data_IF_298000325611
#
_entry.id   IF_298000325611
#
_cell.length_a   1.000
_cell.length_b   1.000
_cell.length_c   1.000
_cell.angle_alpha   90.00
_cell.angle_beta   90.00
_cell.angle_gamma   90.00
#
_symmetry.space_group_name_H-M   'P 1'
#
loop_
_entity.id
_entity.type
_entity.pdbx_description
1 polymer ?
#
# COMPACT_ATOMS: atom_id res chain seq x y z
N UNK A 1 9.13 -20.12 -1.44
CA UNK A 1 8.91 -19.43 -2.72
C UNK A 1 8.23 -19.53 -3.80
N UNK A 2 7.17 -18.04 -4.01
CA UNK A 2 6.09 -17.86 -5.10
C UNK A 2 6.19 -16.59 -5.53
N UNK A 3 6.08 -16.74 -6.89
CA UNK A 3 5.90 -15.64 -7.52
C UNK A 3 4.96 -15.15 -8.94
N UNK A 4 5.21 -13.93 -9.37
CA UNK A 4 4.55 -13.48 -10.57
C UNK A 4 5.06 -13.73 -11.95
N UNK A 5 4.44 -14.82 -12.77
CA UNK A 5 5.52 -15.14 -13.89
C UNK A 5 5.25 -14.29 -15.30
N UNK A 6 3.63 -13.85 -15.51
CA UNK A 6 3.45 -12.55 -16.25
C UNK A 6 3.04 -11.56 -15.66
N UNK A 7 2.90 -10.08 -15.96
CA UNK A 7 2.54 -8.82 -15.19
C UNK A 7 2.82 -8.31 -16.42
N UNK A 8 1.39 -7.35 -16.80
CA UNK A 8 1.46 -6.17 -17.48
C UNK A 8 2.68 -5.00 -17.07
N UNK A 9 2.74 -4.61 -17.99
CA UNK A 9 3.27 -3.12 -18.40
C UNK A 9 2.83 -2.24 -16.84
N UNK A 10 3.72 -1.59 -16.32
CA UNK A 10 2.88 -1.00 -15.16
C UNK A 10 1.91 -1.41 -14.53
N UNK A 11 1.81 -2.76 -14.07
CA UNK A 11 1.49 -4.31 -13.37
C UNK A 11 2.20 -4.19 -11.85
N UNK A 12 1.91 -4.90 -10.96
CA UNK A 12 2.65 -5.42 -9.62
C UNK A 12 3.47 -7.05 -10.07
N UNK A 13 4.87 -6.79 -10.42
CA UNK A 13 4.87 -8.37 -9.70
C UNK A 13 5.37 -8.07 -8.50
N UNK A 14 5.03 -9.67 -7.98
CA UNK A 14 5.41 -9.88 -6.08
C UNK A 14 6.34 -11.09 -6.18
N UNK A 15 7.21 -10.66 -5.44
CA UNK A 15 7.94 -12.45 -5.02
C UNK A 15 7.58 -12.34 -3.76
N UNK A 16 7.31 -13.62 -3.15
CA UNK A 16 6.91 -14.32 -1.74
C UNK A 16 7.88 -15.40 -1.01
N UNK A 17 8.54 -15.40 -0.06
CA UNK A 17 8.83 -16.60 0.27
C UNK A 17 8.98 -16.36 2.37
N UNK A 18 9.04 -17.66 2.80
CA UNK A 18 9.23 -17.91 3.91
C UNK A 18 10.55 -17.22 4.58
N UNK A 19 10.85 -16.37 5.43
CA UNK A 19 12.47 -16.29 5.93
C UNK A 19 12.06 -16.64 7.61
N UNK A 20 13.38 -16.16 8.34
CA UNK A 20 13.32 -16.10 9.40
C UNK A 20 12.71 -15.22 10.29
N UNK A 21 11.84 -15.79 11.42
CA UNK A 21 10.99 -14.94 12.63
C UNK A 21 11.85 -14.65 13.51
N UNK A 22 13.58 -14.92 13.47
CA UNK A 22 14.01 -14.51 15.02
C UNK A 22 14.44 -13.14 14.79
N UNK A 23 14.16 -12.54 16.47
CA UNK A 23 14.60 -11.67 17.00
C UNK A 23 12.80 -10.72 16.24
N UNK A 24 13.51 -9.24 15.79
CA UNK A 24 12.09 -8.28 15.20
C UNK A 24 12.59 -8.50 14.00
N UNK A 25 11.77 -8.72 12.72
CA UNK A 25 11.56 -9.09 11.65
C UNK A 25 11.63 -7.59 10.55
N UNK A 26 11.49 -6.41 11.16
CA UNK A 26 11.07 -5.39 10.83
C UNK A 26 11.88 -4.63 10.65
N UNK A 27 12.80 -4.47 11.59
CA UNK A 27 14.60 -3.83 12.49
C UNK A 27 15.47 -4.76 12.33
N UNK A 28 15.56 -6.14 12.29
CA UNK A 28 16.69 -7.02 12.21
C UNK A 28 16.68 -7.72 10.70
N UNK A 29 16.11 -7.94 9.58
CA UNK A 29 16.10 -8.69 8.84
C UNK A 29 15.92 -7.43 7.56
N UNK A 30 16.73 -7.38 6.40
CA UNK A 30 17.22 -7.19 5.13
C UNK A 30 16.49 -7.64 3.91
N UNK A 31 15.83 -7.68 3.07
CA UNK A 31 15.37 -8.23 1.54
C UNK A 31 15.56 -7.86 0.81
N UNK A 32 16.02 -7.83 -0.54
CA UNK A 32 16.15 -7.02 -1.57
C UNK A 32 16.15 -7.56 -2.94
N UNK A 33 15.62 -6.95 -3.73
CA UNK A 33 15.90 -7.25 -5.19
C UNK A 33 16.15 -6.61 -6.20
N UNK A 34 16.90 -7.34 -7.23
CA UNK A 34 17.37 -6.41 -8.50
C UNK A 34 16.85 -6.76 -9.33
N UNK A 35 15.90 -6.46 -10.28
CA UNK A 35 15.13 -7.00 -11.19
C UNK A 35 16.18 -6.42 -12.45
N UNK A 36 16.30 -6.73 -13.70
CA UNK A 36 16.83 -6.40 -14.52
C UNK A 36 16.68 -7.24 -16.61
N UNK A 37 16.48 -6.16 -17.35
CA UNK A 37 16.06 -6.35 -18.72
C UNK A 37 16.95 -5.77 -19.97
N UNK A 38 16.94 -5.34 -20.84
CA UNK A 38 17.41 -4.94 -21.50
C UNK A 38 17.22 -3.05 -21.52
N UNK A 39 16.21 -3.00 -20.93
CA UNK A 39 15.54 -1.47 -20.99
C UNK A 39 16.26 -0.62 -19.43
N UNK A 40 15.82 -1.80 -18.58
CA UNK A 40 15.85 -1.48 -16.93
C UNK A 40 16.74 -2.42 -16.53
N UNK A 41 17.26 -1.51 -14.73
CA UNK A 41 18.15 -2.56 -14.39
C UNK A 41 17.39 -1.27 -12.60
N UNK A 42 16.72 -1.87 -11.51
CA UNK A 42 16.56 -1.43 -10.96
C UNK A 42 16.53 -2.56 -9.21
N UNK A 43 17.36 -2.05 -8.64
CA UNK A 43 17.26 -2.22 -7.29
C UNK A 43 15.87 -1.87 -6.18
N UNK A 44 15.34 -2.78 -5.54
CA UNK A 44 14.21 -2.70 -4.65
C UNK A 44 14.59 -2.91 -3.29
N UNK A 45 13.44 -2.70 -2.70
CA UNK A 45 13.72 -3.05 -0.99
C UNK A 45 12.38 -4.04 -0.90
N UNK A 46 12.14 -5.22 -0.19
CA UNK A 46 11.22 -5.73 -0.07
C UNK A 46 10.83 -5.43 1.51
N UNK A 47 9.83 -6.11 2.07
CA UNK A 47 9.46 -6.05 3.78
C UNK A 47 9.02 -7.53 4.43
N UNK A 48 8.69 -7.10 5.05
CA UNK A 48 8.58 -8.75 6.11
C UNK A 48 6.85 -7.95 5.91
N UNK A 49 5.73 -9.01 5.48
CA UNK A 49 4.21 -9.03 5.80
C UNK A 49 3.63 -9.51 6.77
N UNK A 50 4.54 -10.52 7.54
CA UNK A 50 3.78 -11.27 9.14
C UNK A 50 4.11 -12.67 8.76
N UNK A 51 4.05 -13.63 9.82
CA UNK A 51 3.84 -14.98 9.45
C UNK A 51 5.17 -15.19 8.91
N UNK A 52 6.02 -15.20 9.22
CA UNK A 52 6.94 -15.31 8.72
C UNK A 52 7.81 -14.97 7.25
N UNK A 53 6.57 -14.09 6.35
CA UNK A 53 6.52 -14.27 5.04
C UNK A 53 7.68 -12.63 4.88
N UNK A 54 8.27 -12.62 4.01
CA UNK A 54 8.91 -11.68 3.51
C UNK A 54 8.66 -11.56 2.00
N UNK A 55 8.25 -10.43 1.33
CA UNK A 55 8.05 -9.99 0.18
C UNK A 55 8.57 -9.22 -0.28
N UNK A 56 8.87 -8.57 -1.70
CA UNK A 56 9.16 -7.80 -3.19
C UNK A 56 8.35 -7.43 -3.85
N UNK A 57 7.92 -6.14 -4.12
CA UNK A 57 6.87 -5.98 -5.22
C UNK A 57 7.83 -4.85 -6.10
N UNK A 58 8.04 -4.77 -7.26
CA UNK A 58 8.42 -4.09 -8.42
C UNK A 58 7.54 -3.99 -9.62
N UNK A 59 7.34 -3.10 -10.28
CA UNK A 59 6.47 -1.99 -10.85
C UNK A 59 6.89 -1.82 -12.55
N UNK A 60 7.16 -3.11 -13.48
CA UNK A 60 7.79 -2.96 -14.87
C UNK A 60 7.52 -1.88 -15.64
N UNK A 61 8.62 -1.31 -16.41
CA UNK A 61 8.47 -0.21 -17.20
C UNK A 61 8.30 -0.61 -18.67
N UNK A 62 8.65 -1.80 -19.09
CA UNK A 62 9.13 -1.81 -20.58
C UNK A 62 9.00 -3.57 -20.34
N UNK A 63 8.09 -3.82 -21.69
CA UNK A 63 7.62 -5.30 -22.36
C UNK A 63 8.28 -6.02 -22.72
N UNK A 64 9.85 -6.57 -21.49
CA UNK A 64 10.43 -7.63 -22.59
C UNK A 64 10.46 -8.32 -21.06
N UNK A 65 11.46 -9.44 -21.00
CA UNK A 65 11.51 -10.19 -20.22
C UNK A 65 12.52 -10.11 -19.10
N UNK A 66 12.46 -9.94 -18.20
CA UNK A 66 12.64 -9.56 -16.64
C UNK A 66 13.62 -10.83 -15.77
N UNK A 67 14.78 -10.56 -15.88
CA UNK A 67 15.07 -11.14 -14.42
C UNK A 67 15.26 -10.80 -13.43
N UNK A 68 15.01 -11.57 -12.70
CA UNK A 68 15.21 -10.85 -11.13
C UNK A 68 16.43 -11.75 -9.86
N UNK A 69 16.59 -11.11 -9.34
CA UNK A 69 18.24 -11.70 -8.11
C UNK A 69 17.55 -11.33 -6.78
N UNK A 70 16.89 -11.92 -5.71
CA UNK A 70 16.51 -11.42 -4.27
C UNK A 70 17.34 -12.53 -3.50
N UNK A 71 17.95 -11.56 -2.73
CA UNK A 71 19.15 -11.55 -1.75
C UNK A 71 18.69 -10.87 -0.26
N UNK A 72 19.45 -11.07 1.13
CA UNK A 72 18.97 -10.44 2.09
C UNK A 72 19.49 -11.07 3.58
N UNK A 73 19.44 -11.09 4.61
CA UNK A 73 19.44 -11.35 5.94
C UNK A 73 18.44 -12.19 6.32
N UNK A 74 17.11 -12.33 5.38
CA UNK A 74 16.19 -12.84 5.78
C UNK A 74 16.13 -14.42 5.47
N UNK A 75 16.69 -14.91 4.62
CA UNK A 75 17.03 -16.53 4.43
C UNK A 75 18.40 -16.38 3.96
N UNK A 76 18.94 -18.12 3.75
CA UNK A 76 20.31 -17.95 3.65
C UNK A 76 20.32 -18.18 2.36
N UNK A 77 19.06 -18.28 1.53
CA UNK A 77 19.29 -18.93 0.00
C UNK A 77 19.33 -17.32 -0.42
N UNK A 78 20.11 -17.34 -2.07
CA UNK A 78 19.51 -16.69 -2.98
C UNK A 78 18.53 -17.03 -4.21
N UNK A 79 17.97 -16.19 -4.11
CA UNK A 79 16.60 -16.58 -5.08
C UNK A 79 16.75 -15.81 -6.64
N UNK A 80 16.23 -16.02 -7.41
CA UNK A 80 16.58 -15.92 -8.64
C UNK A 80 15.27 -16.59 -9.51
N UNK A 81 15.01 -15.90 -10.88
CA UNK A 81 14.10 -16.49 -11.44
C UNK A 81 13.75 -15.14 -12.92
N UNK A 82 12.86 -15.85 -13.75
CA UNK A 82 12.20 -14.78 -14.93
C UNK A 82 10.96 -14.53 -14.97
N UNK A 83 10.16 -13.72 -15.30
CA UNK A 83 8.92 -13.29 -15.82
C UNK A 83 9.26 -12.28 -16.85
N UNK A 84 7.75 -12.61 -17.47
CA UNK A 84 7.52 -12.32 -18.65
C UNK A 84 6.48 -10.91 -18.85
N UNK A 85 7.00 -9.14 -19.56
CA UNK A 85 6.32 -8.29 -19.49
C UNK A 85 5.78 -8.36 -20.31
N UNK A 86 4.16 -7.93 -20.09
CA UNK A 86 3.01 -8.34 -21.29
C UNK A 86 2.95 -6.52 -21.70
N UNK A 87 1.99 -6.32 -22.90
CA UNK A 87 1.40 -4.94 -22.97
C UNK A 87 0.54 -4.30 -21.70
N UNK A 88 0.11 -3.53 -21.72
CA UNK A 88 -0.59 -3.01 -20.46
C UNK A 88 -2.31 -3.38 -21.42
N UNK A 89 -3.27 -3.32 -20.52
CA UNK A 89 -4.54 -3.62 -21.04
C UNK A 89 -5.11 -2.51 -21.10
N UNK A 90 -6.33 -2.06 -22.12
CA UNK A 90 -6.78 -0.67 -22.50
C UNK A 90 -6.94 0.14 -21.87
N UNK A 91 -7.35 -0.39 -20.18
CA UNK A 91 -7.41 0.93 -19.36
C UNK A 91 -6.11 0.69 -17.96
N UNK A 92 -5.51 0.05 -18.59
CA UNK A 92 -3.89 0.02 -18.16
C UNK A 92 -3.16 1.41 -18.31
N UNK A 93 -3.12 2.33 -18.21
CA UNK A 93 -2.80 3.75 -18.19
C UNK A 93 -1.39 4.10 -17.39
N UNK A 94 -1.13 3.30 -16.52
CA UNK A 94 0.10 3.12 -16.02
C UNK A 94 0.09 4.44 -15.05
N UNK A 95 0.84 4.78 -14.41
CA UNK A 95 1.03 5.91 -13.33
C UNK A 95 1.12 7.16 -13.93
N UNK A 96 -0.08 8.82 -13.21
CA UNK A 96 0.01 10.00 -13.13
C UNK A 96 1.45 10.59 -13.02
N UNK A 97 1.92 11.68 -14.28
CA UNK A 97 2.73 12.05 -14.04
C UNK A 97 3.03 13.36 -14.72
N UNK A 98 3.13 14.65 -14.16
CA UNK A 98 3.43 15.83 -14.35
C UNK A 98 4.13 15.92 -15.79
N UNK A 99 2.63 16.57 -16.76
CA UNK A 99 2.88 16.83 -17.93
C UNK A 99 3.42 18.39 -18.46
N UNK A 100 4.92 18.64 -18.88
CA UNK A 100 5.43 19.66 -19.25
C UNK A 100 5.20 20.48 -17.57
N UNK A 101 4.41 21.54 -17.40
CA UNK A 101 4.81 22.38 -15.98
C UNK A 101 3.39 22.11 -15.51
N UNK A 102 2.43 22.55 -15.70
CA UNK A 102 1.15 22.47 -15.27
C UNK A 102 0.21 22.05 -15.07
N UNK A 103 0.57 20.66 -16.19
CA UNK A 103 -0.64 19.33 -16.41
C UNK A 103 -0.59 18.05 -15.96
N UNK A 104 -0.81 17.50 -16.11
CA UNK A 104 -1.02 16.02 -15.81
C UNK A 104 -1.17 14.65 -17.18
N UNK A 105 -0.84 13.70 -17.28
CA UNK A 105 -0.88 12.87 -17.76
C UNK A 105 0.12 11.32 -17.53
N UNK A 106 -1.18 10.22 -17.51
CA UNK A 106 -0.54 9.14 -17.72
C UNK A 106 0.33 8.42 -18.40
N UNK A 107 1.01 7.54 -17.83
CA UNK A 107 2.21 7.05 -18.44
C UNK A 107 2.41 6.68 -20.02
N UNK A 108 1.11 6.08 -20.39
CA UNK A 108 0.94 6.14 -21.94
C UNK A 108 0.74 7.33 -22.11
N UNK A 109 0.35 8.71 -22.18
CA UNK A 109 0.43 10.47 -22.47
C UNK A 109 -1.02 9.83 -22.00
N UNK A 110 -1.80 9.39 -21.79
CA UNK A 110 -3.52 10.01 -21.82
C UNK A 110 -3.42 11.06 -20.90
N UNK A 111 -4.44 12.40 -21.13
CA UNK A 111 -4.37 12.97 -20.29
C UNK A 111 -5.36 12.93 -18.92
N UNK A 112 -4.35 13.33 -17.85
CA UNK A 112 -4.97 13.24 -16.58
C UNK A 112 -5.26 14.54 -16.21
N UNK A 113 -6.60 14.64 -15.58
CA UNK A 113 -7.50 16.03 -15.21
C UNK A 113 -7.91 15.53 -13.69
N UNK A 114 -7.38 16.27 -12.49
CA UNK A 114 -7.99 15.45 -11.49
C UNK A 114 -8.71 15.81 -10.80
N UNK A 115 -9.95 15.38 -10.40
CA UNK A 115 -11.50 16.19 -9.90
C UNK A 115 -11.41 14.83 -8.57
N UNK A 116 -11.11 15.35 -7.38
CA UNK A 116 -11.43 15.19 -6.42
C UNK A 116 -11.84 15.16 -5.51
N UNK A 117 -12.14 13.71 -4.31
CA UNK A 117 -13.04 14.25 -3.15
C UNK A 117 -12.08 13.97 -2.34
N UNK A 118 -12.67 13.77 -0.63
CA UNK A 118 -12.08 13.81 0.35
C UNK A 118 -13.08 13.01 1.45
N UNK A 119 -12.63 11.70 1.62
CA UNK A 119 -12.78 10.45 2.77
C UNK A 119 -11.92 10.15 3.22
N UNK A 120 -11.55 11.26 4.55
CA UNK A 120 -10.24 10.65 5.20
C UNK A 120 -9.89 9.21 5.75
N UNK A 121 -10.87 8.82 6.35
CA UNK A 121 -10.50 7.52 7.40
C UNK A 121 -11.62 6.24 6.87
N UNK A 122 -12.34 6.61 5.26
CA UNK A 122 -13.08 5.47 4.59
C UNK A 122 -12.62 3.86 4.71
N UNK A 123 -10.75 3.76 4.65
CA UNK A 123 -10.55 2.52 4.41
C UNK A 123 -10.32 1.86 5.69
N UNK A 124 -10.57 2.73 6.78
CA UNK A 124 -10.79 2.11 8.41
C UNK A 124 -12.26 1.67 9.13
N UNK A 125 -13.22 2.09 8.33
CA UNK A 125 -14.35 1.57 8.40
C UNK A 125 -15.14 0.76 8.61
N UNK A 126 -16.23 0.00 8.89
CA UNK A 126 -16.79 -1.26 8.45
C UNK A 126 -16.83 -2.16 7.07
N UNK A 127 -16.64 -2.71 7.00
CA UNK A 127 -16.56 -3.41 5.43
C UNK A 127 -18.02 -2.94 4.82
N UNK A 128 -19.28 -2.65 5.60
CA UNK A 128 -20.73 -2.02 4.43
C UNK A 128 -20.40 -1.02 4.10
N UNK A 129 -19.56 -0.19 5.31
CA UNK A 129 -19.18 1.29 4.94
C UNK A 129 -18.32 1.61 4.02
N UNK A 130 -17.38 0.91 3.97
CA UNK A 130 -16.50 0.48 2.70
C UNK A 130 -16.86 0.19 1.46
N UNK A 131 -17.70 -0.71 1.64
CA UNK A 131 -18.65 -1.19 0.25
C UNK A 131 -19.31 -0.09 -0.22
N UNK A 132 -19.99 0.41 0.78
CA UNK A 132 -21.05 1.90 0.24
C UNK A 132 -20.09 3.13 -0.40
N UNK A 133 -18.85 3.45 0.37
CA UNK A 133 -18.09 4.04 0.21
C UNK A 133 -17.73 3.84 -1.75
N UNK A 134 -16.99 2.55 -2.10
CA UNK A 134 -17.05 2.38 -3.37
C UNK A 134 -18.19 2.25 -4.06
N UNK A 135 -19.08 2.08 -3.77
CA UNK A 135 -20.55 2.45 -4.61
C UNK A 135 -20.78 3.28 -4.51
N UNK A 136 -20.41 4.78 -4.35
CA UNK A 136 -20.65 5.99 -4.19
C UNK A 136 -20.01 6.42 -5.38
N UNK A 137 -18.51 6.07 -5.13
CA UNK A 137 -17.52 6.91 -6.00
C UNK A 137 -17.41 6.38 -6.99
N UNK A 138 -18.27 4.49 -7.66
CA UNK A 138 -18.08 4.28 -9.00
C UNK A 138 -19.02 5.20 -9.53
N UNK A 139 -20.10 5.65 -8.92
CA UNK A 139 -21.19 6.68 -9.29
C UNK A 139 -20.76 7.80 -9.48
N UNK A 140 -19.84 8.38 -9.30
CA UNK A 140 -19.70 9.85 -8.61
C UNK A 140 -18.27 10.03 -10.07
N UNK A 141 -17.84 11.27 -10.20
CA UNK A 141 -17.46 11.95 -11.46
C UNK A 141 -15.75 12.13 -10.86
N UNK A 142 -15.65 11.47 -9.57
CA UNK A 142 -14.34 11.42 -8.73
C UNK A 142 -13.12 10.41 -9.44
N UNK A 143 -12.09 10.99 -9.65
CA UNK A 143 -11.14 10.26 -10.28
C UNK A 143 -9.95 10.34 -9.40
N UNK A 144 -10.26 10.84 -8.04
CA UNK A 144 -9.46 10.87 -7.20
C UNK A 144 -9.75 10.98 -5.70
N UNK A 145 -9.42 10.49 -4.92
CA UNK A 145 -9.87 10.49 -3.21
C UNK A 145 -8.46 10.60 -2.40
N UNK A 146 -8.95 11.36 -1.53
CA UNK A 146 -7.91 11.65 -0.28
C UNK A 146 -8.23 11.03 0.95
N UNK A 147 -7.22 10.50 1.50
CA UNK A 147 -7.63 10.14 2.81
C UNK A 147 -6.15 9.25 3.35
N UNK A 148 -5.97 8.88 4.76
CA UNK A 148 -5.19 8.95 5.80
C UNK A 148 -4.98 7.13 5.81
N UNK A 149 -3.65 7.17 6.05
CA UNK A 149 -2.85 5.58 6.72
C UNK A 149 -3.30 5.59 7.80
N UNK A 150 -3.22 6.58 8.82
CA UNK A 150 -3.50 6.76 10.43
C UNK A 150 -4.40 6.93 11.16
N UNK A 151 -5.50 6.06 11.52
CA UNK A 151 -6.34 6.29 11.91
C UNK A 151 -7.11 7.75 12.74
N UNK A 152 -8.24 8.85 12.59
CA UNK A 152 -8.61 9.98 12.63
C UNK A 152 -8.99 10.21 13.89
N UNK A 153 -8.88 10.66 15.26
CA UNK A 153 -9.38 10.83 16.09
C UNK A 153 -10.19 12.20 16.27
N UNK A 154 -11.23 12.71 16.02
CA UNK A 154 -11.85 14.28 15.50
C UNK A 154 -13.32 14.12 15.76
N UNK A 155 -13.69 15.41 16.50
CA UNK A 155 -14.95 15.51 15.87
C UNK A 155 -16.08 15.16 15.44
N UNK A 156 -16.92 14.13 15.53
CA UNK A 156 -17.77 13.30 14.79
C UNK A 156 -17.33 12.41 14.02
N UNK A 157 -16.27 11.40 14.40
CA UNK A 157 -15.44 10.64 14.21
C UNK A 157 -14.71 9.62 15.19
N UNK A 158 -15.39 9.51 16.16
CA UNK A 158 -15.26 8.72 17.15
C UNK A 158 -15.46 7.62 17.49
N UNK A 159 -15.44 6.85 16.53
CA UNK A 159 -15.43 5.17 15.73
C UNK A 159 -14.59 4.44 16.15
N UNK A 160 -13.71 3.67 16.96
CA UNK A 160 -12.91 2.87 16.79
C UNK A 160 -12.40 2.06 15.56
N UNK A 161 -10.82 2.64 15.35
CA UNK A 161 -10.64 2.06 13.56
C UNK A 161 -10.67 0.42 13.71
N UNK A 162 -11.08 -0.05 12.68
CA UNK A 162 -10.69 -2.11 12.31
C UNK A 162 -9.23 -2.50 12.57
N UNK A 163 -8.51 -1.78 12.64
CA UNK A 163 -6.71 -1.90 13.17
C UNK A 163 -6.24 -0.70 13.02
N UNK A 164 -5.21 -1.02 13.57
CA UNK A 164 -3.96 -0.05 13.96
C UNK A 164 -2.71 -0.36 13.41
N UNK A 165 -1.41 0.34 12.81
CA UNK A 165 -0.25 0.41 11.82
C UNK A 165 0.73 -0.18 13.25
N UNK A 166 0.65 -0.17 13.94
CA UNK A 166 1.80 -1.01 14.98
C UNK A 166 0.71 -1.94 15.97
N UNK A 167 1.63 -2.93 16.19
CA UNK A 167 1.15 -3.62 17.65
C UNK A 167 1.39 -3.23 18.70
N UNK A 168 -0.14 -3.25 19.35
CA UNK A 168 0.05 -2.34 21.10
C UNK A 168 -1.53 -2.33 21.12
N UNK A 169 -1.91 -1.38 21.72
CA UNK A 169 -2.97 -1.30 22.75
C UNK A 169 -3.43 0.44 22.67
N UNK A 170 -4.43 0.61 21.78
CA UNK A 170 -5.03 2.02 22.23
C UNK A 170 -5.78 2.46 23.35
N UNK A 171 -5.35 3.73 23.54
CA UNK A 171 -6.28 4.38 24.46
C UNK A 171 -8.10 3.68 24.64
N UNK A 172 -8.68 3.03 25.74
CA UNK A 172 -9.99 3.02 25.60
C UNK A 172 -11.11 4.17 25.11
N UNK A 173 -11.53 3.55 23.74
CA UNK A 173 -11.86 5.07 23.07
C UNK A 173 -13.39 4.88 23.80
N UNK A 174 -14.12 4.23 24.70
CA UNK A 174 -15.35 4.70 25.41
C UNK A 174 -14.98 5.94 26.10
N UNK A 175 -14.02 5.93 27.13
CA UNK A 175 -13.68 7.10 27.66
C UNK A 175 -13.32 8.24 26.65
N UNK A 176 -13.25 8.26 25.36
CA UNK A 176 -12.95 9.62 24.29
C UNK A 176 -14.35 10.22 23.86
N UNK A 177 -14.43 11.70 24.37
CA UNK A 177 -15.73 12.45 23.75
C UNK A 177 -15.47 13.55 23.24
N UNK A 178 -16.47 14.31 22.22
CA UNK A 178 -16.02 15.42 21.53
C UNK A 178 -15.51 16.30 22.04
N UNK A 179 -15.80 16.83 24.10
CA UNK A 179 -15.63 17.62 24.69
C UNK A 179 -13.97 17.73 24.94
N UNK A 180 -13.14 16.04 25.23
CA UNK A 180 -11.86 16.05 25.34
C UNK A 180 -10.93 15.00 24.50
N UNK A 181 -11.35 15.01 23.32
CA UNK A 181 -10.58 14.36 22.27
C UNK A 181 -9.39 14.75 22.19
N UNK A 182 -9.07 16.02 22.36
CA UNK A 182 -8.36 16.63 22.59
C UNK A 182 -7.26 17.21 23.20
N UNK A 183 -7.33 16.41 24.28
CA UNK A 183 -6.86 15.88 25.58
C UNK A 183 -5.75 15.08 25.39
N UNK A 184 -6.15 13.78 24.61
CA UNK A 184 -5.26 12.91 24.44
C UNK A 184 -4.25 13.02 23.55
N UNK A 185 -3.09 12.28 23.93
CA UNK A 185 -1.87 12.59 23.43
C UNK A 185 -1.48 11.31 23.12
N UNK A 186 -0.10 10.74 22.51
CA UNK A 186 0.83 9.44 22.26
C UNK A 186 0.93 8.94 23.86
N UNK A 187 1.23 9.62 24.74
CA UNK A 187 1.77 9.37 26.17
C UNK A 187 0.40 9.70 27.44
N UNK A 188 -0.91 9.08 26.63
CA UNK A 188 -1.94 9.01 27.06
C UNK A 188 -1.97 7.60 27.95
N UNK A 189 -2.64 7.55 28.78
CA UNK A 189 -2.30 6.32 29.74
C UNK A 189 -3.42 5.61 29.35
N UNK A 190 -3.08 4.09 28.98
CA UNK A 190 -3.79 3.22 28.19
C UNK A 190 -3.38 3.21 26.74
N UNK A 191 -2.42 3.67 26.68
CA UNK A 191 -1.71 3.51 25.02
C UNK A 191 -0.22 3.09 25.13
N UNK A 192 -0.42 1.64 25.01
CA UNK A 192 0.63 0.92 24.81
C UNK A 192 1.14 0.43 23.41
N UNK A 193 2.02 1.06 22.80
CA UNK A 193 2.33 0.63 21.41
C UNK A 193 4.32 0.02 21.21
N UNK A 194 4.31 -1.13 20.08
CA UNK A 194 5.56 -1.36 19.98
C UNK A 194 5.13 -0.59 18.88
N UNK A 195 6.34 0.45 18.68
CA UNK A 195 6.59 1.39 17.51
C UNK A 195 7.66 0.53 16.74
N UNK A 196 8.22 -0.61 17.06
CA UNK A 196 9.14 -1.07 16.53
C UNK A 196 8.72 -2.01 15.87
N UNK A 197 7.26 -2.78 15.69
CA UNK A 197 6.47 -3.67 15.33
C UNK A 197 5.46 -3.06 14.68
N UNK A 198 5.16 -3.54 13.12
CA UNK A 198 3.68 -3.23 12.74
C UNK A 198 3.33 -4.17 12.70
N UNK A 199 1.65 -3.26 12.52
CA UNK A 199 0.68 -4.74 12.52
C UNK A 199 0.44 -4.68 10.94
N UNK A 200 1.11 -5.72 9.96
CA UNK A 200 1.20 -6.21 8.64
C UNK A 200 -0.44 -6.17 7.95
N UNK A 201 -1.68 -6.53 8.53
CA UNK A 201 -2.78 -6.84 8.41
C UNK A 201 -3.39 -5.19 7.96
N UNK A 202 -3.13 -4.30 8.82
CA UNK A 202 -3.51 -3.00 8.80
C UNK A 202 -2.94 -2.45 7.33
N UNK A 203 -1.77 -2.68 7.04
CA UNK A 203 -1.52 -2.11 5.61
C UNK A 203 -2.20 -3.43 4.67
N UNK A 204 -2.37 -4.81 4.87
CA UNK A 204 -2.40 -5.55 3.86
C UNK A 204 -4.25 -5.09 3.70
N UNK A 205 -4.65 -4.59 4.53
CA UNK A 205 -6.28 -3.94 4.23
C UNK A 205 -6.39 -2.56 3.49
N UNK A 206 -4.62 -1.79 3.51
CA UNK A 206 -5.15 -0.46 3.02
C UNK A 206 -4.45 -0.87 1.48
N UNK A 207 -4.05 -1.68 1.13
CA UNK A 207 -3.44 -2.22 -0.22
C UNK A 207 -5.15 -2.58 -1.12
N UNK A 208 -5.31 -3.45 -0.18
CA UNK A 208 -6.79 -4.02 -0.75
C UNK A 208 -7.63 -2.67 -1.09
N UNK A 209 -7.69 -1.62 -0.06
CA UNK A 209 -8.81 -0.65 -0.37
C UNK A 209 -7.96 0.30 -1.61
N UNK A 210 -6.67 0.47 -2.17
CA UNK A 210 -5.67 0.71 -3.01
C UNK A 210 -6.63 0.18 -4.41
N UNK A 211 -6.39 -1.25 -4.31
CA UNK A 211 -6.78 -2.45 -5.63
C UNK A 211 -7.89 -1.98 -6.03
N UNK A 212 -9.12 -1.66 -5.03
CA UNK A 212 -10.24 -1.35 -5.26
C UNK A 212 -10.47 -0.35 -6.06
N UNK A 213 -9.44 1.03 -5.48
CA UNK A 213 -9.71 2.04 -6.09
C UNK A 213 -9.15 2.33 -7.94
N UNK A 214 -8.09 1.17 -7.58
CA UNK A 214 -7.77 1.41 -9.05
C UNK A 214 -8.30 0.24 -9.59
N UNK A 215 -9.47 -0.20 -9.57
CA UNK A 215 -10.01 -1.21 -10.38
C UNK A 215 -11.29 0.05 -10.78
N UNK A 216 -11.60 0.80 -10.00
CA UNK A 216 -12.56 1.66 -10.59
C UNK A 216 -11.84 3.17 -11.28
N UNK A 217 -10.48 3.18 -11.88
CA UNK A 217 -9.87 4.19 -12.08
C UNK A 217 -9.90 5.87 -11.42
N UNK A 218 -9.58 5.20 -10.08
CA UNK A 218 -9.49 6.21 -9.14
C UNK A 218 -8.18 6.50 -8.17
N UNK A 219 -7.64 7.78 -8.16
CA UNK A 219 -6.28 7.92 -7.79
C UNK A 219 -6.07 8.05 -6.59
N UNK A 220 -5.61 7.02 -5.75
CA UNK A 220 -4.99 7.43 -4.18
C UNK A 220 -4.41 8.32 -3.90
N UNK A 221 -5.12 9.39 -3.35
CA UNK A 221 -4.07 10.77 -2.84
C UNK A 221 -4.41 10.24 -1.13
N UNK A 222 -3.08 9.19 -0.81
CA UNK A 222 -2.51 9.10 0.04
C UNK A 222 -1.73 9.87 1.21
N UNK A 223 -2.38 10.15 2.43
CA UNK A 223 -1.83 11.19 3.52
C UNK A 223 -0.48 10.28 4.38
N UNK A 224 0.35 10.58 4.54
CA UNK A 224 1.28 9.71 5.24
C UNK A 224 1.32 10.44 6.62
#
# INVERSE_FOLDING_TARGET
MNYTKSVEKWGVFEFCSEGTTAGNPFLERSITALFESDSERKTVNGFYDGNGIYKVRFMPSFEEEYHFTVCGNFSDSKYEGTFSVTPPSENNHGCVKVNNKYHFQYSDGTPYYPVGTTCYVWNLQSDDLIAQTLETLKNSPFNKIRFCIFPKSYCYNSREPRSYPYEGTPVDGSAITEDNVWGYTPDSKGNNWDFERFNPKHFQHIEYCITELQKLGIEADIIL
#
